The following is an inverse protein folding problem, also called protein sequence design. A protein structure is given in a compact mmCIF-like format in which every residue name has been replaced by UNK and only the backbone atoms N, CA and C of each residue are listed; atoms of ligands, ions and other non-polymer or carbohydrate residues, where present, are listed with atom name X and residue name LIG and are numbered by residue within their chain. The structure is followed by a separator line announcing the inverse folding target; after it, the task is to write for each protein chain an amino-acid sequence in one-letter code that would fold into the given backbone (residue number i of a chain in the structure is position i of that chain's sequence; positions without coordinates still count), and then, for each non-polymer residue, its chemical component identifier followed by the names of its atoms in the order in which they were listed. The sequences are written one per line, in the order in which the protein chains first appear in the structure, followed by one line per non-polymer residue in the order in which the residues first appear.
data_IF_698625776160
#
_entry.id   IF_698625776160
#
_cell.length_a   1.000
_cell.length_b   1.000
_cell.length_c   1.000
_cell.angle_alpha   90.00
_cell.angle_beta   90.00
_cell.angle_gamma   90.00
#
_symmetry.space_group_name_H-M   'P 1'
#
loop_
_entity.id
_entity.type
_entity.pdbx_description
1 polymer ?
#
# COMPACT_ATOMS: atom_id res chain seq x y z
N UNK A 1 15.59 8.44 28.40
CA UNK A 1 15.01 8.59 27.50
C UNK A 1 15.04 7.02 26.55
N UNK A 2 14.17 6.50 26.10
CA UNK A 2 14.38 4.90 25.43
C UNK A 2 14.79 4.91 24.13
N UNK A 3 15.20 3.65 23.82
CA UNK A 3 15.73 3.22 22.32
C UNK A 3 15.13 3.64 21.63
N UNK A 4 13.21 3.20 21.93
CA UNK A 4 12.61 3.44 21.31
C UNK A 4 11.90 4.21 20.97
N UNK A 5 11.82 5.47 21.68
CA UNK A 5 11.04 6.39 21.52
C UNK A 5 12.36 7.32 20.11
N UNK A 6 13.60 7.41 20.56
CA UNK A 6 14.44 7.82 19.51
C UNK A 6 14.39 7.01 18.22
N UNK A 7 13.63 5.79 18.02
CA UNK A 7 13.71 5.12 16.70
C UNK A 7 12.56 5.82 16.01
N UNK A 8 11.22 5.59 17.15
CA UNK A 8 10.60 5.91 16.59
C UNK A 8 10.22 8.01 16.26
N UNK A 9 10.70 8.69 16.80
CA UNK A 9 11.59 9.70 16.34
C UNK A 9 11.94 10.37 15.30
N UNK A 10 13.32 8.97 15.05
CA UNK A 10 14.00 9.42 13.81
C UNK A 10 12.73 9.13 12.32
N UNK A 11 11.79 7.91 12.73
CA UNK A 11 11.09 7.31 11.44
C UNK A 11 10.55 8.60 11.25
N UNK A 12 9.80 9.24 12.44
CA UNK A 12 8.52 10.18 11.92
C UNK A 12 8.94 11.22 10.98
N UNK A 13 10.11 11.75 11.56
CA UNK A 13 11.33 12.23 10.51
C UNK A 13 11.51 12.20 9.12
N UNK A 14 11.40 11.13 9.15
CA UNK A 14 11.37 10.41 7.61
C UNK A 14 10.51 10.03 6.90
N UNK A 15 9.10 10.39 7.53
CA UNK A 15 8.05 10.53 6.86
C UNK A 15 7.56 11.25 5.42
N UNK A 16 7.43 10.95 4.15
CA UNK A 16 6.97 12.07 3.52
C UNK A 16 5.83 11.94 2.93
N UNK A 17 4.70 10.76 2.86
CA UNK A 17 3.67 10.68 2.20
C UNK A 17 2.61 10.18 3.55
N UNK A 18 1.16 10.46 3.06
CA UNK A 18 0.53 9.79 3.86
C UNK A 18 -0.28 8.71 2.80
N UNK A 19 -0.67 7.84 3.34
CA UNK A 19 -1.14 6.81 2.87
C UNK A 19 -2.85 6.49 3.11
N UNK A 20 -3.28 6.01 2.33
CA UNK A 20 -4.43 5.68 2.24
C UNK A 20 -5.02 3.98 2.03
N UNK A 21 -5.06 2.62 2.84
CA UNK A 21 -5.18 1.70 2.65
C UNK A 21 -6.83 1.44 2.25
N UNK A 22 -6.38 0.71 0.55
CA UNK A 22 -8.29 0.30 -0.08
C UNK A 22 -7.84 -0.82 0.20
N UNK A 23 -9.26 -1.70 0.34
CA UNK A 23 -9.44 -3.09 0.38
C UNK A 23 -10.70 -3.43 -0.89
N UNK A 24 -10.26 -4.10 -1.63
CA UNK A 24 -11.30 -5.22 -2.60
C UNK A 24 -11.94 -6.09 -1.73
N UNK A 25 -13.73 -6.07 -1.89
CA UNK A 25 -14.56 -6.49 -1.98
C UNK A 25 -14.79 -6.95 -2.86
N UNK A 26 -15.13 -8.02 -3.21
CA UNK A 26 -15.83 -8.98 -4.37
C UNK A 26 -17.13 -9.37 -3.63
N UNK A 27 -18.09 -8.54 -4.38
CA UNK A 27 -19.45 -8.92 -4.05
C UNK A 27 -19.77 -10.03 -5.51
N UNK A 28 -19.87 -11.07 -4.57
CA UNK A 28 -20.79 -12.38 -4.67
C UNK A 28 -22.34 -11.81 -4.27
N UNK A 29 -22.42 -11.65 -6.45
CA UNK A 29 -23.87 -11.24 -6.16
C UNK A 29 -24.71 -12.50 -5.64
N UNK A 30 -26.06 -12.04 -4.32
CA UNK A 30 -26.69 -12.84 -4.02
C UNK A 30 -27.82 -12.67 -5.02
N UNK A 31 -28.23 -13.25 -5.69
CA UNK A 31 -29.33 -13.01 -6.28
C UNK A 31 -29.22 -14.19 -7.68
N UNK A 32 -30.00 -15.19 -7.52
CA UNK A 32 -29.98 -16.45 -8.49
C UNK A 32 -30.44 -16.02 -9.75
N UNK A 33 -30.88 -15.33 -9.75
CA UNK A 33 -31.26 -14.73 -11.89
C UNK A 33 -30.45 -13.62 -12.19
N UNK A 34 -29.30 -13.65 -12.55
CA UNK A 34 -28.85 -13.06 -13.90
C UNK A 34 -27.79 -13.51 -14.33
N UNK A 35 -27.36 -13.64 -15.97
CA UNK A 35 -26.71 -14.27 -16.60
C UNK A 35 -25.91 -13.08 -16.67
N UNK A 36 -24.44 -12.80 -16.57
CA UNK A 36 -23.16 -12.28 -17.02
C UNK A 36 -23.38 -11.09 -16.56
N UNK A 37 -24.05 -10.34 -15.34
CA UNK A 37 -23.43 -9.42 -14.84
C UNK A 37 -22.22 -9.20 -14.26
N UNK A 38 -21.44 -8.05 -14.62
CA UNK A 38 -20.19 -7.73 -14.42
C UNK A 38 -20.27 -7.39 -12.61
N UNK A 39 -18.93 -8.72 -11.94
CA UNK A 39 -18.66 -8.53 -10.52
C UNK A 39 -17.62 -7.15 -10.73
N UNK A 40 -18.91 -5.85 -9.71
CA UNK A 40 -18.17 -5.14 -9.72
C UNK A 40 -17.44 -4.85 -8.50
N UNK A 41 -15.67 -4.27 -8.87
CA UNK A 41 -15.23 -4.32 -7.62
C UNK A 41 -15.63 -3.53 -6.51
N UNK A 42 -16.05 -3.70 -5.08
CA UNK A 42 -15.89 -2.74 -4.27
C UNK A 42 -14.83 -2.79 -3.90
N UNK A 43 -14.96 -0.85 -3.33
CA UNK A 43 -13.47 -0.62 -3.07
C UNK A 43 -13.62 -0.18 -1.39
N UNK A 44 -12.62 -0.54 -0.23
CA UNK A 44 -13.17 0.27 0.77
C UNK A 44 -11.90 0.81 1.17
N UNK A 45 -12.53 1.83 2.39
CA UNK A 45 -11.13 2.64 3.01
C UNK A 45 -10.90 1.14 4.42
N UNK A 46 -9.80 0.96 3.97
CA UNK A 46 -9.48 0.32 5.47
C UNK A 46 -8.64 1.23 6.81
N UNK A 47 -7.89 1.93 6.45
CA UNK A 47 -7.39 3.34 7.03
C UNK A 47 -6.45 4.04 6.13
N UNK A 48 -5.89 5.33 7.15
CA UNK A 48 -5.21 6.35 6.31
C UNK A 48 -4.21 6.29 7.68
N UNK A 49 -2.96 6.38 6.93
CA UNK A 49 -1.85 6.42 8.01
C UNK A 49 -0.52 7.19 7.24
N UNK A 50 0.43 7.68 8.08
CA UNK A 50 1.25 8.39 7.62
C UNK A 50 3.05 7.54 6.97
N UNK A 51 3.31 7.46 6.22
CA UNK A 51 4.75 7.09 6.61
C UNK A 51 5.79 6.98 5.55
N UNK A 52 6.95 6.48 4.90
CA UNK A 52 7.68 6.87 4.42
C UNK A 52 7.21 6.14 2.78
N UNK A 53 7.55 7.21 1.23
CA UNK A 53 7.06 6.40 0.39
C UNK A 53 8.41 6.57 -0.39
N UNK A 54 9.31 6.00 -1.09
CA UNK A 54 10.26 5.81 -2.36
C UNK A 54 9.94 5.19 -3.44
N UNK A 55 9.72 5.98 -4.42
CA UNK A 55 10.23 5.84 -5.77
C UNK A 55 11.16 4.62 -6.34
N UNK A 56 11.31 3.62 -6.03
CA UNK A 56 12.36 2.80 -6.76
C UNK A 56 12.41 3.13 -8.26
N UNK A 57 13.64 4.40 -8.09
CA UNK A 57 14.26 4.93 -9.60
C UNK A 57 15.16 3.82 -9.83
N UNK A 58 15.50 2.78 -9.38
CA UNK A 58 16.37 1.96 -9.66
C UNK A 58 16.18 0.97 -11.12
N UNK A 59 16.16 1.84 -11.72
CA UNK A 59 16.16 1.43 -13.25
C UNK A 59 17.59 0.26 -13.54
N UNK A 60 17.48 -0.94 -13.28
CA UNK A 60 18.07 -2.34 -13.98
C UNK A 60 20.02 -1.76 -13.14
N UNK A 61 19.56 -3.04 -11.91
CA UNK A 61 20.48 -3.22 -11.71
C UNK A 61 20.57 -4.92 -11.56
N UNK A 62 20.80 -5.19 -13.39
CA UNK A 62 21.37 -6.62 -13.86
C UNK A 62 22.32 -7.08 -12.60
N UNK A 63 22.11 -8.14 -11.69
CA UNK A 63 22.52 -8.82 -10.84
C UNK A 63 22.42 -9.92 -11.60
N UNK A 64 23.35 -10.98 -11.91
CA UNK A 64 23.86 -12.00 -12.64
C UNK A 64 23.15 -13.03 -11.55
N UNK A 65 22.21 -13.45 -12.46
CA UNK A 65 21.66 -15.19 -11.70
C UNK A 65 20.41 -15.52 -10.38
N UNK A 66 20.35 -14.25 -10.14
CA UNK A 66 18.85 -14.22 -9.44
C UNK A 66 17.47 -13.71 -9.99
N UNK A 67 16.46 -14.45 -9.64
CA UNK A 67 15.54 -14.53 -9.74
C UNK A 67 14.49 -12.25 -9.69
N UNK A 68 14.36 -11.80 -10.79
CA UNK A 68 13.85 -10.53 -10.82
C UNK A 68 12.89 -10.37 -9.56
N UNK A 69 12.75 -9.66 -8.42
CA UNK A 69 12.02 -9.07 -7.62
C UNK A 69 11.89 -7.58 -7.66
N UNK A 70 11.56 -6.89 -9.18
CA UNK A 70 11.77 -5.86 -9.02
C UNK A 70 10.30 -4.99 -8.57
N UNK A 71 10.07 -3.99 -7.54
CA UNK A 71 9.09 -3.11 -7.21
C UNK A 71 9.63 -2.15 -7.85
N UNK A 72 8.23 -0.93 -7.88
CA UNK A 72 8.12 0.17 -9.03
C UNK A 72 8.39 1.11 -7.91
N UNK A 73 7.69 0.72 -6.53
CA UNK A 73 7.76 1.87 -5.00
C UNK A 73 8.29 0.86 -4.16
N UNK A 74 8.00 1.39 -2.69
CA UNK A 74 8.33 0.95 -1.33
C UNK A 74 7.50 1.78 -0.56
N UNK A 75 7.32 1.24 0.14
CA UNK A 75 6.02 2.32 1.41
C UNK A 75 6.63 1.17 2.74
N UNK A 76 6.86 2.21 3.81
CA UNK A 76 7.26 2.04 5.03
C UNK A 76 6.12 2.57 5.98
N UNK A 77 5.64 1.74 7.14
CA UNK A 77 4.70 2.04 7.46
C UNK A 77 4.81 1.84 9.00
N UNK A 78 4.10 2.28 10.25
CA UNK A 78 4.92 1.71 11.51
C UNK A 78 3.60 0.75 11.46
N UNK A 79 4.36 -0.11 12.37
CA UNK A 79 3.12 -1.60 12.77
C UNK A 79 2.21 -1.05 13.49
N UNK A 80 2.09 -0.26 14.66
CA UNK A 80 1.49 0.05 15.51
C UNK A 80 0.47 1.27 14.92
N UNK A 81 0.59 2.41 14.19
CA UNK A 81 -0.34 2.99 13.08
C UNK A 81 -1.16 1.71 12.38
N UNK A 82 -0.79 0.60 12.32
CA UNK A 82 -2.16 -0.13 11.17
C UNK A 82 -2.31 -1.54 11.80
N UNK A 83 -1.58 -1.72 13.04
CA UNK A 83 -2.59 -3.01 13.98
C UNK A 83 -3.39 -3.63 13.87
N UNK A 84 -4.47 -2.53 14.15
CA UNK A 84 -5.93 -2.12 14.02
C UNK A 84 -6.48 -3.39 12.12
N UNK A 85 -5.65 -2.85 11.58
CA UNK A 85 -6.19 -3.89 10.24
C UNK A 85 -5.15 -4.52 9.73
N UNK A 86 -3.88 -5.01 10.32
CA UNK A 86 -3.16 -5.65 10.28
C UNK A 86 -3.55 -7.45 9.50
N UNK A 87 -4.65 -7.93 10.03
CA UNK A 87 -5.15 -9.02 9.92
C UNK A 87 -6.60 -8.52 8.29
N UNK A 88 -6.18 -7.40 7.72
CA UNK A 88 -7.15 -7.48 6.71
C UNK A 88 -5.88 -6.79 5.42
N UNK A 89 -4.75 -6.38 5.84
CA UNK A 89 -3.57 -6.41 5.31
C UNK A 89 -3.21 -7.65 3.94
N UNK A 90 -3.65 -8.03 3.24
CA UNK A 90 -3.08 -8.88 1.87
C UNK A 90 -2.89 -7.64 0.65
N UNK A 91 -2.53 -9.06 -0.95
CA UNK A 91 -2.44 -8.55 -1.75
C UNK A 91 -3.69 -7.77 -2.38
N UNK A 92 -4.99 -8.29 -1.89
CA UNK A 92 -6.09 -7.73 -2.29
C UNK A 92 -5.99 -5.73 -1.90
N UNK A 93 -4.90 -5.65 -1.59
CA UNK A 93 -5.24 -4.39 -0.35
C UNK A 93 -4.43 -3.21 -1.68
N UNK A 94 -5.14 -2.25 -1.49
CA UNK A 94 -3.85 -1.06 -2.79
C UNK A 94 -3.23 -0.13 -1.84
N UNK A 95 -2.28 0.70 -1.93
CA UNK A 95 -1.87 2.38 -1.28
C UNK A 95 -1.93 3.34 -1.99
N UNK A 96 -3.23 3.91 -1.96
CA UNK A 96 -3.51 5.43 -2.53
C UNK A 96 -2.36 6.07 -2.03
N UNK A 97 -1.57 6.65 -2.31
CA UNK A 97 -0.54 7.85 -1.74
C UNK A 97 -1.46 9.65 -1.87
N UNK A 98 -1.51 9.65 -0.78
CA UNK A 98 -2.94 10.61 -0.32
C UNK A 98 -3.84 10.16 0.69
N UNK A 99 -4.47 11.60 1.04
CA UNK A 99 -5.63 11.14 2.02
C UNK A 99 -7.50 11.23 1.40
N UNK A 100 -7.64 10.45 1.29
CA UNK A 100 -9.16 10.55 0.85
C UNK A 100 -9.91 10.82 2.03
N UNK A 101 -10.64 12.27 1.48
CA UNK A 101 -11.78 12.47 3.01
C UNK A 101 -13.09 11.16 3.24
N UNK A 102 -13.26 11.23 4.42
CA UNK A 102 -14.08 10.35 5.14
C UNK A 102 -15.18 10.08 4.77
N UNK A 103 -15.76 11.72 4.02
CA UNK A 103 -16.89 12.02 3.21
C UNK A 103 -16.99 11.44 1.45
N UNK A 104 -15.36 11.10 0.82
CA UNK A 104 -15.78 10.70 -0.11
C UNK A 104 -15.83 9.34 -0.05
N UNK A 105 -17.05 8.66 -1.03
CA UNK A 105 -16.51 7.10 -1.50
C UNK A 105 -15.78 7.07 -2.39
N UNK A 106 -14.56 5.50 -1.65
CA UNK A 106 -14.11 5.14 -2.83
C UNK A 106 -14.56 4.47 -3.99
N UNK A 107 -14.07 5.13 -4.78
CA UNK A 107 -14.09 4.83 -6.58
C UNK A 107 -13.23 3.63 -7.29
N UNK A 108 -13.56 3.21 -8.31
CA UNK A 108 -12.83 2.73 -9.31
C UNK A 108 -11.51 3.65 -9.47
N UNK A 109 -11.82 5.20 -9.72
CA UNK A 109 -11.16 5.88 -10.07
C UNK A 109 -9.76 6.12 -9.37
N UNK A 110 -10.17 5.93 -7.92
CA UNK A 110 -9.03 6.19 -6.99
C UNK A 110 -8.24 4.72 -6.81
N UNK A 111 -8.82 3.61 -7.08
CA UNK A 111 -8.37 2.33 -6.89
C UNK A 111 -7.48 2.27 -8.31
N UNK A 112 -7.55 2.51 -8.84
CA UNK A 112 -6.74 2.89 -10.76
C UNK A 112 -5.59 3.70 -10.54
N UNK A 113 -5.59 4.63 -9.35
CA UNK A 113 -4.32 5.52 -8.92
C UNK A 113 -3.58 4.66 -7.89
N UNK A 114 -4.27 3.73 -7.12
CA UNK A 114 -3.64 3.57 -5.69
C UNK A 114 -2.66 2.19 -6.43
N UNK A 115 -1.53 2.26 -5.45
CA UNK A 115 -0.59 1.01 -5.95
C UNK A 115 -1.12 0.02 -5.54
N UNK A 116 -0.60 -1.27 -6.70
CA UNK A 116 -0.86 -2.81 -5.57
C UNK A 116 0.41 -3.05 -4.52
N UNK A 117 -0.32 -3.67 -3.88
CA UNK A 117 0.77 -4.81 -3.11
C UNK A 117 0.92 -5.73 -3.45
N UNK A 118 2.72 -6.19 -3.82
CA UNK A 118 3.11 -7.20 -4.56
C UNK A 118 3.33 -7.94 -3.57
N UNK A 119 4.40 -7.57 -2.22
CA UNK A 119 5.11 -8.55 -1.70
C UNK A 119 5.04 -7.18 0.05
N UNK A 120 5.12 -8.08 0.94
CA UNK A 120 5.63 -7.71 2.37
C UNK A 120 6.96 -7.93 2.63
N UNK A 121 7.87 -6.89 2.29
CA UNK A 121 9.49 -7.53 2.58
C UNK A 121 9.28 -7.21 4.37
N UNK A 122 10.49 -7.89 4.29
CA UNK A 122 10.83 -8.46 5.98
C UNK A 122 11.23 -6.63 7.06
N UNK A 123 9.98 -6.73 7.49
CA UNK A 123 10.45 -5.51 8.37
C UNK A 123 11.46 -5.12 9.51
N UNK A 124 11.20 -3.76 9.38
CA UNK A 124 12.62 -3.36 10.79
C UNK A 124 11.49 -3.29 12.29
N UNK A 125 12.35 -4.70 12.84
CA UNK A 125 12.04 -4.49 14.14
C UNK A 125 12.94 -4.45 14.99
N UNK A 126 13.03 -3.64 16.07
CA UNK A 126 13.77 -3.36 17.31
C UNK A 126 12.86 -3.19 18.61
N UNK A 127 13.07 -4.20 19.66
CA UNK A 127 12.00 -4.72 20.48
C UNK A 127 10.41 -4.42 20.09
N UNK A 128 9.96 -3.21 20.89
CA UNK A 128 8.44 -3.03 20.80
C UNK A 128 8.46 -1.84 19.01
N UNK A 129 9.37 -1.65 18.59
CA UNK A 129 9.40 -0.67 17.70
C UNK A 129 9.20 -1.71 16.16
N UNK A 130 8.10 -1.58 15.45
CA UNK A 130 7.99 -2.62 14.14
C UNK A 130 7.65 -1.54 13.13
N UNK A 131 8.18 -1.71 12.25
CA UNK A 131 7.88 -0.91 10.54
C UNK A 131 7.89 -1.93 9.64
N UNK A 132 6.72 -2.05 9.08
CA UNK A 132 6.22 -2.80 7.46
C UNK A 132 6.74 -2.16 6.52
N UNK A 133 7.08 -2.98 5.50
CA UNK A 133 7.80 -2.46 4.36
C UNK A 133 6.95 -3.33 3.28
N UNK A 134 6.60 -2.47 2.67
CA UNK A 134 5.55 -3.19 1.48
C UNK A 134 6.82 -2.55 -0.45
N UNK A 135 6.51 -3.56 -0.70
CA UNK A 135 6.70 -3.90 -2.07
C UNK A 135 5.44 -3.37 -3.05
N UNK A 136 5.60 -2.38 -3.65
CA UNK A 136 4.42 -1.58 -4.60
C UNK A 136 4.60 -1.79 -6.01
N UNK A 137 3.98 -2.35 -6.38
CA UNK A 137 4.09 -2.00 -7.90
C UNK A 137 3.01 -1.02 -8.59
N UNK A 138 3.52 -0.61 -10.27
CA UNK A 138 2.18 0.89 -10.55
C UNK A 138 1.37 0.36 -11.22
N UNK A 139 0.03 1.12 -10.66
CA UNK A 139 -1.18 0.18 -11.32
C UNK A 139 -1.03 0.15 -13.00
N UNK A 140 -1.37 -0.97 -13.73
CA UNK A 140 -1.24 -1.34 -14.53
C UNK A 140 -2.03 -0.80 -16.14
N UNK A 141 -2.84 -0.02 -15.46
CA UNK A 141 -3.54 1.00 -16.75
C UNK A 141 -3.01 2.39 -16.62
N UNK A 142 -2.46 2.97 -15.56
CA UNK A 142 -1.69 4.13 -15.19
C UNK A 142 -0.43 4.29 -16.05
N UNK A 143 0.06 4.65 -17.39
CA UNK A 143 1.21 4.74 -18.04
C UNK A 143 0.94 6.65 -17.09
N UNK A 144 1.49 6.59 -15.72
CA UNK A 144 1.66 8.12 -15.35
C UNK A 144 3.58 7.93 -15.74
N UNK A 145 3.46 8.81 -16.74
CA UNK A 145 4.98 9.77 -17.43
C UNK A 145 5.60 10.74 -16.21
N UNK A 146 5.94 10.46 -15.30
CA UNK A 146 6.57 11.15 -14.20
C UNK A 146 7.26 12.25 -14.94
N UNK A 147 7.15 13.25 -14.88
CA UNK A 147 7.14 14.87 -15.99
C UNK A 147 8.05 15.06 -14.80
N UNK A 148 9.20 15.36 -15.16
CA UNK A 148 10.06 15.70 -14.19
C UNK A 148 10.36 17.10 -14.07
#
# INVERSE_FOLDING_TARGET
MSVEGMLRRSYLKHTNADFTILKSTLETAVGDNELNSFRKTNWTRLKSVRGYFDFNTQTETKGTGGERQGYDAIAEILFDEIESVSNQLDQNCRIFRGTIPLEIAITDEHAKFAWRIEKFLPGKHSGNFSVIVIGLNLPEKGNQVFLR
#
